data_IF_947083107180
#
_entry.id   IF_947083107180
#
_cell.length_a   1.000
_cell.length_b   1.000
_cell.length_c   1.000
_cell.angle_alpha   90.00
_cell.angle_beta   90.00
_cell.angle_gamma   90.00
#
_symmetry.space_group_name_H-M   'P 1'
#
loop_
_entity.id
_entity.type
_entity.pdbx_description
1 polymer ?
#
# COMPACT_ATOMS: atom_id res chain seq x y z
N UNK A 1 19.02 -10.38 -22.14
CA UNK A 1 18.49 -9.71 -21.48
C UNK A 1 17.60 -8.80 -21.33
N UNK A 2 16.73 -9.25 -21.14
CA UNK A 2 15.10 -8.08 -21.15
C UNK A 2 15.17 -6.86 -21.43
N UNK A 3 15.65 -5.81 -22.75
CA UNK A 3 15.87 -4.81 -22.31
C UNK A 3 14.20 -3.84 -22.45
N UNK A 4 14.11 -3.93 -21.53
CA UNK A 4 12.52 -3.40 -20.24
C UNK A 4 13.51 -1.61 -20.21
N UNK A 5 13.05 -0.68 -20.54
CA UNK A 5 12.70 0.76 -20.32
C UNK A 5 12.66 0.54 -18.89
N UNK A 6 12.81 1.42 -17.78
CA UNK A 6 12.65 1.43 -16.49
C UNK A 6 11.46 2.67 -16.74
N UNK A 7 10.37 2.38 -15.66
CA UNK A 7 9.48 3.20 -15.64
C UNK A 7 9.34 3.50 -14.54
N UNK A 8 8.74 4.68 -14.28
CA UNK A 8 8.39 5.31 -13.08
C UNK A 8 8.03 4.57 -11.82
N UNK A 9 6.95 4.22 -12.55
CA UNK A 9 5.71 3.32 -11.53
C UNK A 9 6.52 1.93 -11.13
N UNK A 10 7.79 1.54 -11.26
CA UNK A 10 8.08 0.17 -10.87
C UNK A 10 9.74 0.41 -10.51
N UNK A 11 9.80 1.66 -10.15
CA UNK A 11 11.03 2.00 -9.28
C UNK A 11 10.64 2.14 -7.99
N UNK A 12 10.04 2.33 -6.97
CA UNK A 12 9.84 1.99 -5.84
C UNK A 12 9.25 0.91 -5.59
N UNK A 13 8.79 0.04 -6.22
CA UNK A 13 8.07 -1.64 -5.62
C UNK A 13 9.09 -2.21 -5.17
N UNK A 14 10.28 -1.96 -4.78
CA UNK A 14 11.13 -2.95 -3.70
C UNK A 14 10.68 -1.84 -2.24
N UNK A 15 11.02 -0.93 -2.47
CA UNK A 15 10.96 -0.33 -1.11
C UNK A 15 9.00 -0.78 -0.57
N UNK A 16 8.42 -0.55 -1.63
CA UNK A 16 6.85 -0.55 -1.19
C UNK A 16 6.62 -2.03 -0.53
N UNK A 17 7.96 -2.53 -0.24
CA UNK A 17 6.98 -4.16 -0.40
C UNK A 17 8.21 -4.06 1.32
N UNK A 18 9.31 -3.47 1.82
CA UNK A 18 10.26 -3.25 2.63
C UNK A 18 11.61 -3.77 2.08
N UNK A 19 11.78 -3.46 0.98
CA UNK A 19 13.20 -4.12 0.56
C UNK A 19 13.91 -2.86 -0.02
N UNK A 20 15.50 -2.86 -0.06
CA UNK A 20 16.08 -2.12 -0.32
C UNK A 20 15.62 -1.62 -1.79
N UNK A 21 16.21 -0.21 -2.19
CA UNK A 21 15.96 -0.01 -3.40
C UNK A 21 16.88 -0.35 -4.73
N UNK A 22 17.82 -0.72 -4.03
CA UNK A 22 19.10 -0.99 -5.09
C UNK A 22 19.50 -2.64 -4.88
N UNK A 23 18.87 -3.51 -5.18
CA UNK A 23 19.10 -4.87 -4.89
C UNK A 23 19.73 -5.29 -6.60
N UNK A 24 20.80 -6.43 -5.87
CA UNK A 24 21.93 -6.52 -7.27
C UNK A 24 21.12 -7.93 -7.22
N UNK A 25 20.46 -8.31 -6.19
CA UNK A 25 19.97 -10.00 -6.42
C UNK A 25 18.90 -10.10 -5.37
N UNK A 26 17.38 -10.35 -6.47
CA UNK A 26 16.20 -10.54 -5.77
C UNK A 26 16.40 -11.90 -5.21
N UNK A 27 15.79 -12.37 -4.36
CA UNK A 27 15.83 -14.09 -3.87
C UNK A 27 13.88 -13.81 -4.65
N UNK A 28 13.90 -15.49 -4.30
CA UNK A 28 12.92 -16.25 -4.93
C UNK A 28 11.44 -15.42 -4.24
N UNK A 29 11.57 -15.55 -2.73
CA UNK A 29 10.29 -15.13 -1.26
C UNK A 29 10.22 -13.62 -2.02
N UNK A 30 11.02 -12.41 -2.18
CA UNK A 30 11.19 -11.39 -2.47
C UNK A 30 10.17 -11.25 -3.57
N UNK A 31 10.77 -11.99 -4.69
CA UNK A 31 9.81 -12.11 -5.89
C UNK A 31 8.36 -12.26 -5.91
N UNK A 32 8.24 -13.29 -5.15
CA UNK A 32 6.62 -13.86 -4.46
C UNK A 32 6.13 -12.44 -4.01
N UNK A 33 6.76 -11.68 -2.92
CA UNK A 33 6.54 -10.82 -1.72
C UNK A 33 6.21 -9.49 -2.77
N UNK A 34 6.69 -9.58 -4.42
CA UNK A 34 6.03 -8.30 -4.87
C UNK A 34 5.19 -8.29 -6.10
N UNK A 35 5.32 -10.05 -6.34
CA UNK A 35 3.65 -10.03 -7.27
C UNK A 35 2.42 -10.34 -6.34
N UNK A 36 2.72 -10.92 -5.05
CA UNK A 36 1.43 -11.03 -4.38
C UNK A 36 1.09 -9.53 -3.77
N UNK A 37 1.71 -8.60 -3.85
CA UNK A 37 1.47 -6.96 -3.31
C UNK A 37 1.12 -6.48 -4.29
N UNK A 38 1.44 -6.58 -5.67
CA UNK A 38 0.75 -6.12 -7.00
C UNK A 38 -0.52 -6.08 -7.47
N UNK A 39 -0.41 -7.70 -7.01
CA UNK A 39 -1.80 -8.33 -7.91
C UNK A 39 -2.94 -8.44 -6.81
N UNK A 40 -2.49 -7.83 -5.74
CA UNK A 40 -4.01 -8.01 -4.35
C UNK A 40 -4.02 -5.98 -3.98
N UNK A 41 -3.73 -5.08 -4.61
CA UNK A 41 -3.71 -4.11 -4.62
C UNK A 41 -5.01 -3.55 -4.89
N UNK A 42 -5.90 -3.14 -4.05
CA UNK A 42 -6.88 -1.82 -4.25
C UNK A 42 -6.88 -1.10 -5.30
N UNK A 43 -8.12 -0.57 -5.92
CA UNK A 43 -7.65 0.84 -7.08
C UNK A 43 -7.05 1.95 -5.87
N UNK A 44 -7.71 1.89 -5.01
CA UNK A 44 -6.77 3.29 -3.56
C UNK A 44 -5.55 2.67 -3.48
N UNK A 45 -5.12 1.74 -3.18
CA UNK A 45 -3.49 1.32 -3.07
C UNK A 45 -2.61 1.55 -4.50
N UNK A 46 -3.32 1.31 -5.53
CA UNK A 46 -2.60 1.38 -6.46
C UNK A 46 -2.57 2.66 -6.72
N UNK A 47 -3.57 3.29 -7.13
CA UNK A 47 -3.47 5.09 -7.11
C UNK A 47 -2.83 5.88 -6.23
N UNK A 48 -2.43 5.82 -5.10
CA UNK A 48 -1.86 5.71 -3.48
C UNK A 48 -0.15 5.43 -3.62
N UNK A 49 0.32 4.07 -4.48
CA UNK A 49 1.36 3.76 -5.39
C UNK A 49 1.56 5.01 -5.89
N UNK A 50 0.80 4.63 -7.11
CA UNK A 50 1.17 5.90 -8.31
C UNK A 50 1.81 7.20 -7.70
N UNK A 51 0.70 7.63 -6.99
CA UNK A 51 0.96 9.28 -6.52
C UNK A 51 2.33 9.44 -6.10
N UNK A 52 3.17 8.25 -4.75
CA UNK A 52 4.02 8.47 -4.11
C UNK A 52 5.56 8.06 -5.30
N UNK A 53 4.70 7.74 -6.21
CA UNK A 53 6.20 7.26 -7.33
C UNK A 53 5.95 8.34 -8.22
N UNK A 54 5.45 9.47 -8.11
CA UNK A 54 5.69 10.89 -9.09
C UNK A 54 5.49 12.56 -8.19
N UNK A 55 4.90 11.81 -6.92
CA UNK A 55 5.55 13.16 -6.05
C UNK A 55 6.81 12.86 -5.35
N UNK A 56 7.71 13.14 -6.40
CA UNK A 56 9.57 12.88 -6.09
C UNK A 56 10.04 13.80 -5.29
N UNK A 57 9.47 14.99 -4.28
CA UNK A 57 9.71 15.35 -3.29
C UNK A 57 9.24 15.01 -1.91
N UNK A 58 8.34 14.31 -2.42
CA UNK A 58 7.49 13.67 -0.99
C UNK A 58 7.01 14.93 -0.28
N UNK A 59 6.26 16.09 -0.73
CA UNK A 59 5.52 16.81 -0.41
C UNK A 59 3.88 16.73 -0.13
N UNK A 60 3.84 15.62 -0.53
CA UNK A 60 2.43 15.48 -0.03
C UNK A 60 1.43 15.57 -0.88
N UNK A 61 2.04 16.51 -2.55
CA UNK A 61 1.05 17.01 -3.13
C UNK A 61 1.97 16.78 -4.66
N UNK A 62 1.29 16.81 -5.77
CA UNK A 62 1.98 16.99 -7.02
C UNK A 62 2.03 18.24 -7.53
N UNK A 63 3.12 19.24 -8.18
CA UNK A 63 3.25 20.33 -8.60
C UNK A 63 2.71 19.75 -10.20
N UNK A 64 3.10 20.92 -10.85
CA UNK A 64 2.35 20.65 -12.13
C UNK A 64 3.64 20.33 -13.41
N UNK A 65 5.05 19.75 -12.94
CA UNK A 65 5.58 19.03 -13.52
C UNK A 65 5.44 17.89 -13.25
N UNK A 66 5.32 17.30 -11.66
CA UNK A 66 5.05 16.51 -11.09
C UNK A 66 3.86 15.44 -12.11
N UNK A 67 2.70 16.15 -12.19
CA UNK A 67 1.40 15.66 -12.63
C UNK A 67 1.88 15.58 -14.10
N UNK A 68 2.53 16.25 -15.17
CA UNK A 68 2.41 16.07 -16.42
C UNK A 68 3.37 14.82 -16.27
N UNK A 69 4.12 14.51 -15.43
CA UNK A 69 5.28 13.02 -15.37
C UNK A 69 4.54 12.06 -15.29
N UNK A 70 3.51 12.00 -14.47
CA UNK A 70 2.47 11.25 -13.51
C UNK A 70 1.40 10.62 -15.43
N UNK A 71 1.39 11.60 -15.81
CA UNK A 71 0.14 11.48 -17.33
C UNK A 71 0.79 11.06 -18.17
N UNK A 72 2.37 11.39 -18.48
CA UNK A 72 3.49 10.90 -19.39
C UNK A 72 3.59 9.47 -19.26
N UNK A 73 4.23 9.14 -17.99
CA UNK A 73 4.12 7.55 -17.50
C UNK A 73 2.82 6.65 -17.77
N UNK A 74 1.90 7.88 -17.32
CA UNK A 74 0.54 6.31 -17.63
C UNK A 74 0.57 5.46 -19.03
N UNK A 75 1.51 7.01 -19.93
CA UNK A 75 1.25 6.78 -21.60
C UNK A 75 -0.31 6.63 -22.15
N UNK A 76 -1.64 7.52 -21.75
CA UNK A 76 -3.39 7.92 -21.73
C UNK A 76 -2.79 8.80 -22.88
N UNK A 77 -3.96 8.81 -23.62
CA UNK A 77 -4.36 9.27 -25.03
C UNK A 77 -4.42 11.34 -24.29
N UNK A 78 -4.60 12.34 -25.73
CA UNK A 78 -4.88 13.29 -25.25
C UNK A 78 -5.68 14.09 -24.04
N UNK A 79 -7.05 12.89 -24.20
CA UNK A 79 -8.09 13.52 -23.38
C UNK A 79 -7.38 13.46 -21.93
N UNK A 80 -6.22 12.61 -20.90
CA UNK A 80 -6.06 12.88 -19.82
C UNK A 80 -5.66 14.45 -19.73
N UNK A 81 -4.07 14.32 -20.83
CA UNK A 81 -3.50 15.21 -20.87
C UNK A 81 -4.26 16.61 -20.99
N UNK A 82 -5.35 16.77 -21.51
CA UNK A 82 -5.93 17.68 -21.53
C UNK A 82 -6.51 18.60 -20.12
N UNK A 83 -7.94 17.22 -19.34
CA UNK A 83 -8.09 17.74 -17.60
C UNK A 83 -7.00 18.50 -16.83
N UNK A 84 -5.42 17.16 -17.35
CA UNK A 84 -4.54 17.87 -16.36
C UNK A 84 -3.55 19.04 -16.51
N UNK A 85 -3.59 19.57 -18.02
CA UNK A 85 -3.18 20.30 -18.66
C UNK A 85 -4.08 22.11 -17.83
N UNK A 86 -4.95 21.60 -17.99
CA UNK A 86 -5.76 22.77 -17.70
C UNK A 86 -5.86 23.24 -16.02
N UNK A 87 -4.84 21.99 -15.37
CA UNK A 87 -4.62 21.81 -13.75
C UNK A 87 -3.15 22.39 -13.80
N UNK A 88 -2.24 22.69 -14.81
CA UNK A 88 -0.97 22.53 -14.87
C UNK A 88 -0.13 23.57 -13.72
N UNK A 89 -1.30 24.66 -13.69
CA UNK A 89 -0.84 25.56 -12.66
C UNK A 89 -1.09 25.27 -10.47
N UNK A 90 -2.24 24.09 -10.77
CA UNK A 90 -2.57 24.23 -9.25
C UNK A 90 -1.98 22.97 -9.29
N UNK A 91 -1.89 22.67 -8.06
CA UNK A 91 -1.01 21.38 -7.12
C UNK A 91 -2.43 20.31 -6.53
N UNK A 92 -2.05 19.01 -6.60
CA UNK A 92 -2.89 18.30 -6.79
C UNK A 92 -2.72 16.81 -5.35
N UNK A 93 -3.51 17.02 -4.74
CA UNK A 93 -3.02 16.26 -3.50
C UNK A 93 -3.91 14.97 -4.00
N UNK A 94 -3.50 13.49 -3.03
CA UNK A 94 -4.17 12.56 -3.62
C UNK A 94 -5.95 12.45 -3.20
N UNK A 95 -6.38 13.27 -2.86
CA UNK A 95 -7.76 12.92 -3.00
C UNK A 95 -8.57 13.72 -4.23
N UNK A 96 -7.91 15.05 -4.56
CA UNK A 96 -8.27 15.62 -5.90
C UNK A 96 -7.87 14.21 -6.92
N UNK A 97 -6.71 13.80 -7.30
CA UNK A 97 -6.41 12.65 -8.27
C UNK A 97 -7.54 11.26 -7.88
N UNK A 98 -7.76 11.19 -6.95
CA UNK A 98 -8.87 10.37 -6.19
C UNK A 98 -10.00 10.45 -7.12
N UNK A 99 -10.58 12.03 -6.95
CA UNK A 99 -11.91 12.48 -7.93
C UNK A 99 -11.71 12.27 -8.91
N UNK A 100 -10.66 12.51 -9.56
CA UNK A 100 -10.40 12.58 -10.94
C UNK A 100 -10.26 11.32 -11.24
N UNK A 101 -9.86 10.23 -10.73
CA UNK A 101 -9.72 8.49 -11.34
C UNK A 101 -11.67 8.66 -11.03
N UNK A 102 -12.69 8.77 -10.58
CA UNK A 102 -14.11 8.78 -10.84
C UNK A 102 -14.59 9.56 -11.90
N UNK A 103 -13.99 10.67 -12.27
CA UNK A 103 -14.64 11.32 -13.55
C UNK A 103 -13.93 11.15 -14.71
N UNK A 104 -12.62 10.34 -14.87
CA UNK A 104 -11.90 10.22 -15.92
C UNK A 104 -11.59 8.96 -15.77
N UNK A 105 -11.94 7.79 -15.51
CA UNK A 105 -11.31 6.38 -15.49
C UNK A 105 -10.85 5.74 -16.60
N UNK A 106 -10.81 6.20 -17.56
CA UNK A 106 -10.16 5.55 -19.23
C UNK A 106 -8.18 6.23 -18.57
N UNK A 107 -8.55 7.44 -17.49
CA UNK A 107 -7.03 7.78 -17.31
C UNK A 107 -6.25 6.92 -16.83
N UNK A 108 -6.83 6.26 -15.59
CA UNK A 108 -6.26 5.46 -14.63
C UNK A 108 -6.35 4.24 -15.07
N UNK A 109 -7.11 3.79 -16.51
CA UNK A 109 -6.46 2.31 -17.00
C UNK A 109 -5.37 1.73 -17.34
N UNK A 110 -4.00 2.51 -17.31
CA UNK A 110 -2.99 1.95 -17.42
C UNK A 110 -2.33 1.39 -16.10
N UNK A 111 -3.18 1.68 -14.96
CA UNK A 111 -2.48 1.46 -13.67
C UNK A 111 -2.73 -0.18 -12.79
N UNK A 112 -4.35 -0.23 -13.50
CA UNK A 112 -5.47 -1.56 -13.99
C UNK A 112 -4.57 -2.40 -14.67
N UNK A 113 -4.53 -1.90 -15.92
CA UNK A 113 -4.11 -3.07 -16.95
C UNK A 113 -2.50 -3.46 -16.27
N UNK A 114 -1.79 -2.87 -15.50
CA UNK A 114 0.19 -3.38 -15.16
C UNK A 114 -0.74 -4.11 -13.86
N UNK A 115 -1.61 -4.47 -13.21
CA UNK A 115 -1.89 -5.23 -11.81
C UNK A 115 -2.71 -6.51 -12.68
N UNK A 116 -3.70 -6.23 -13.54
CA UNK A 116 -3.93 -7.35 -14.63
C UNK A 116 -2.49 -8.11 -15.29
N UNK A 117 -1.92 -7.52 -15.84
CA UNK A 117 -0.87 -8.11 -16.24
C UNK A 117 0.46 -8.57 -15.44
N UNK A 118 0.32 -8.53 -14.28
CA UNK A 118 1.01 -9.02 -13.18
C UNK A 118 0.37 -10.21 -12.43
N UNK A 119 -1.30 -10.69 -12.65
CA UNK A 119 -1.79 -11.35 -12.46
C UNK A 119 -2.01 -12.48 -13.43
N UNK A 120 -2.12 -12.33 -14.78
CA UNK A 120 -2.07 -12.88 -15.94
C UNK A 120 -0.68 -13.84 -16.13
N UNK A 121 0.12 -13.04 -16.14
CA UNK A 121 1.78 -13.53 -16.15
C UNK A 121 1.85 -14.66 -14.63
N UNK A 122 1.28 -14.07 -13.38
CA UNK A 122 1.48 -15.31 -12.10
C UNK A 122 0.36 -16.53 -12.26
N UNK A 123 -0.58 -16.46 -11.28
CA UNK A 123 -1.96 -17.72 -10.94
C UNK A 123 -3.05 -17.34 -11.52
N UNK A 124 -3.23 -16.16 -12.33
CA UNK A 124 -4.23 -15.64 -13.28
C UNK A 124 -5.18 -14.89 -12.07
N UNK A 125 -6.17 -14.04 -12.92
CA UNK A 125 -6.75 -13.10 -12.53
C UNK A 125 -7.67 -13.64 -11.44
N UNK A 126 -8.73 -14.98 -11.57
CA UNK A 126 -9.63 -15.55 -10.70
C UNK A 126 -8.71 -16.04 -9.72
N UNK A 127 -7.09 -16.16 -9.19
CA UNK A 127 -6.62 -16.56 -7.72
C UNK A 127 -6.43 -15.57 -7.24
N UNK A 128 -6.09 -14.49 -8.29
CA UNK A 128 -5.54 -13.47 -7.29
C UNK A 128 -6.84 -12.64 -6.85
N UNK A 129 -8.08 -12.70 -7.74
CA UNK A 129 -9.48 -11.65 -7.05
C UNK A 129 -9.86 -12.18 -5.84
N UNK A 130 -9.76 -13.70 -5.95
CA UNK A 130 -9.87 -14.48 -4.64
C UNK A 130 -9.06 -14.24 -3.21
N UNK A 131 -7.38 -13.98 -3.76
CA UNK A 131 -6.72 -13.69 -2.41
C UNK A 131 -7.00 -11.59 -2.04
N UNK A 132 -7.27 -11.11 -3.34
CA UNK A 132 -7.57 -9.94 -2.64
C UNK A 132 -9.18 -9.53 -2.31
N UNK A 133 -10.14 -10.12 -2.42
CA UNK A 133 -11.29 -10.60 -1.68
C UNK A 133 -11.10 -10.98 -0.30
N UNK A 134 -10.50 -12.17 0.20
CA UNK A 134 -10.07 -12.58 1.38
C UNK A 134 -8.87 -11.50 2.05
N UNK A 135 -8.32 -11.09 1.18
CA UNK A 135 -7.51 -9.71 2.17
C UNK A 135 -8.37 -8.52 2.58
N UNK A 136 -9.29 -7.89 1.81
CA UNK A 136 -10.46 -7.02 2.14
C UNK A 136 -11.16 -7.40 3.11
N UNK A 137 -11.71 -8.91 3.60
CA UNK A 137 -12.42 -9.30 4.38
C UNK A 137 -11.35 -9.26 6.10
N UNK A 138 -10.43 -9.63 5.82
CA UNK A 138 -9.38 -9.56 7.16
C UNK A 138 -9.30 -8.38 7.34
N UNK A 139 -8.94 -7.25 6.63
CA UNK A 139 -9.05 -5.46 7.01
C UNK A 139 -10.27 -5.36 7.53
N UNK A 140 -11.62 -5.64 7.02
CA UNK A 140 -12.91 -5.22 7.19
C UNK A 140 -12.84 -5.72 8.83
N UNK A 141 -12.27 -7.31 9.36
CA UNK A 141 -12.21 -7.65 10.85
C UNK A 141 -11.41 -7.05 11.81
N UNK A 142 -9.81 -6.58 10.96
CA UNK A 142 -9.20 -5.91 12.01
C UNK A 142 -9.43 -4.96 12.19
N UNK A 143 -10.80 -3.63 11.13
CA UNK A 143 -11.25 -2.44 11.67
C UNK A 143 -12.51 -2.61 12.26
N UNK A 144 -13.11 -3.28 12.61
CA UNK A 144 -14.34 -3.44 13.64
C UNK A 144 -13.39 -4.09 15.07
N UNK A 145 -12.51 -5.14 15.28
CA UNK A 145 -11.54 -4.70 15.90
C UNK A 145 -10.82 -4.14 16.64
N UNK A 146 -10.31 -2.88 16.17
CA UNK A 146 -9.61 -1.63 16.33
C UNK A 146 -11.00 -0.67 17.34
N UNK A 147 -12.05 -0.57 16.63
CA UNK A 147 -13.46 -0.01 16.87
C UNK A 147 -13.96 -0.58 18.28
N UNK A 148 -13.79 -2.09 18.51
CA UNK A 148 -14.02 -2.53 19.86
C UNK A 148 -13.24 -3.74 20.81
N UNK A 149 -12.06 -2.84 21.05
CA UNK A 149 -10.88 -3.03 21.67
C UNK A 149 -10.83 -4.84 22.06
N UNK A 150 -10.42 -4.85 20.70
CA UNK A 150 -9.63 -6.20 20.18
C UNK A 150 -10.86 -7.16 20.09
N UNK A 151 -11.55 -7.13 20.49
CA UNK A 151 -12.96 -8.10 20.37
C UNK A 151 -13.25 -8.64 18.78
N UNK A 152 -13.00 -9.84 18.08
CA UNK A 152 -14.01 -10.37 17.20
C UNK A 152 -15.31 -10.13 17.15
N UNK A 153 -15.58 -10.14 15.71
CA UNK A 153 -17.26 -10.54 15.26
C UNK A 153 -17.51 -11.59 15.53
N UNK A 154 -19.15 -12.02 15.61
CA UNK A 154 -19.76 -13.00 16.32
C UNK A 154 -20.09 -13.95 15.33
N UNK A 155 -19.03 -15.13 15.13
CA UNK A 155 -19.54 -16.25 14.01
C UNK A 155 -20.93 -17.16 14.54
N UNK A 156 -21.24 -17.38 14.24
CA UNK A 156 -22.55 -18.60 14.26
C UNK A 156 -22.04 -19.92 14.70
N UNK A 157 -22.44 -20.51 15.82
CA UNK A 157 -21.82 -21.68 16.34
C UNK A 157 -21.83 -23.06 14.94
N UNK A 158 -23.34 -23.14 14.38
CA UNK A 158 -23.01 -24.09 13.14
C UNK A 158 -22.35 -23.95 11.94
N UNK A 159 -21.13 -22.35 12.10
CA UNK A 159 -20.91 -22.26 11.06
C UNK A 159 -19.47 -23.04 11.64
N UNK A 160 -19.16 -22.74 12.95
CA UNK A 160 -18.17 -23.70 13.52
C UNK A 160 -17.71 -25.14 13.78
N UNK A 161 -19.54 -25.56 13.35
CA UNK A 161 -19.33 -27.20 13.54
C UNK A 161 -19.15 -27.32 12.03
N UNK A 162 -19.60 -26.94 11.01
CA UNK A 162 -19.20 -27.34 9.81
C UNK A 162 -18.16 -26.85 9.14
N UNK A 163 -17.24 -25.91 9.40
CA UNK A 163 -15.99 -25.99 9.49
C UNK A 163 -14.95 -26.97 9.85
N UNK A 164 -15.40 -27.09 10.99
CA UNK A 164 -14.21 -28.64 11.68
C UNK A 164 -14.50 -29.44 10.78
N UNK A 165 -15.78 -30.21 10.34
CA UNK A 165 -16.12 -31.43 9.58
C UNK A 165 -15.94 -31.31 7.96
N UNK A 166 -15.85 -29.56 7.63
CA UNK A 166 -16.08 -30.04 5.81
C UNK A 166 -14.69 -28.30 5.87
N UNK A 167 -13.40 -28.79 5.75
CA UNK A 167 -12.23 -28.03 5.33
C UNK A 167 -12.05 -27.28 4.21
N UNK A 168 -12.86 -27.39 3.23
CA UNK A 168 -13.41 -27.01 1.96
C UNK A 168 -14.86 -26.05 1.89
N UNK A 169 -15.11 -25.92 3.07
CA UNK A 169 -16.63 -25.57 3.03
C UNK A 169 -16.39 -23.92 3.74
N UNK A 170 -17.46 -22.76 2.61
CA UNK A 170 -17.41 -21.85 2.96
C UNK A 170 -16.94 -20.90 4.37
N UNK A 171 -17.91 -21.58 5.23
CA UNK A 171 -17.87 -21.70 6.83
C UNK A 171 -16.49 -21.95 7.12
N UNK A 172 -15.48 -22.74 6.74
CA UNK A 172 -14.14 -22.95 7.13
C UNK A 172 -13.14 -21.98 6.84
N UNK A 173 -13.57 -21.22 5.04
CA UNK A 173 -12.86 -19.94 5.34
C UNK A 173 -13.18 -18.81 5.82
N UNK A 174 -14.20 -18.78 6.16
CA UNK A 174 -14.41 -17.35 6.97
C UNK A 174 -13.72 -17.77 8.41
N UNK A 175 -13.54 -18.66 9.43
CA UNK A 175 -12.45 -18.97 10.14
C UNK A 175 -11.34 -18.43 10.08
N UNK A 176 -10.54 -19.19 8.76
CA UNK A 176 -8.83 -18.87 8.19
C UNK A 176 -9.19 -17.23 8.54
N UNK A 177 -10.61 -16.67 7.84
CA UNK A 177 -10.49 -15.06 7.63
C UNK A 177 -10.41 -14.44 9.19
N UNK A 178 -11.06 -15.04 9.89
CA UNK A 178 -11.32 -14.31 11.33
C UNK A 178 -9.63 -14.68 12.27
N UNK A 179 -9.33 -15.80 12.01
CA UNK A 179 -7.60 -16.32 12.36
C UNK A 179 -6.60 -15.00 11.72
N UNK A 180 -7.16 -15.25 10.55
CA UNK A 180 -5.59 -13.78 10.22
C UNK A 180 -5.68 -12.53 10.12
N UNK A 181 -7.25 -12.14 11.06
CA UNK A 181 -7.31 -11.17 11.32
C UNK A 181 -7.19 -10.32 13.08
N UNK A 182 -6.75 -11.41 13.42
CA UNK A 182 -6.36 -11.58 15.15
C UNK A 182 -4.75 -11.74 15.08
N UNK A 183 -3.95 -12.10 13.87
CA UNK A 183 -2.82 -12.19 13.64
C UNK A 183 -1.96 -10.76 13.14
N UNK A 184 -2.98 -10.75 12.35
CA UNK A 184 -2.86 -9.56 11.59
C UNK A 184 -3.58 -7.89 12.77
N UNK A 185 -3.97 -8.11 13.48
CA UNK A 185 -4.16 -7.18 14.43
C UNK A 185 -3.34 -7.06 15.80
N UNK A 186 -2.75 -8.28 15.55
CA UNK A 186 -1.88 -8.22 16.82
C UNK A 186 -0.19 -8.02 16.56
N UNK A 187 0.35 -7.98 15.25
CA UNK A 187 1.61 -7.64 14.64
C UNK A 187 0.74 -5.90 14.47
N UNK A 188 0.22 -5.57 13.76
CA UNK A 188 0.18 -3.98 14.28
C UNK A 188 -0.25 -3.73 15.27
N UNK A 189 -0.15 -3.99 16.44
CA UNK A 189 -0.28 -3.98 17.82
C UNK A 189 1.52 -3.41 17.60
N UNK A 190 2.11 -4.68 17.54
CA UNK A 190 3.69 -4.62 18.12
C UNK A 190 4.58 -3.66 17.33
N UNK A 191 4.18 -3.58 16.06
CA UNK A 191 4.59 -2.32 15.26
C UNK A 191 4.49 -0.58 15.32
N UNK A 192 2.93 -0.85 16.24
CA UNK A 192 2.63 0.86 16.42
C UNK A 192 3.66 0.76 18.03
N UNK A 193 3.47 -0.13 19.09
CA UNK A 193 4.20 -0.19 20.24
C UNK A 193 5.87 0.29 19.89
N UNK A 194 6.67 -0.29 18.88
CA UNK A 194 8.13 -0.21 18.37
C UNK A 194 8.19 1.11 17.71
N UNK A 195 7.54 1.86 17.02
CA UNK A 195 7.65 2.80 16.77
C UNK A 195 7.25 4.02 17.73
N UNK A 196 6.22 3.74 18.68
CA UNK A 196 6.04 4.60 19.95
C UNK A 196 7.48 4.91 21.10
N UNK A 197 8.04 3.43 21.09
CA UNK A 197 9.29 3.82 21.68
C UNK A 197 10.68 4.27 21.03
N UNK A 198 10.60 4.02 19.71
CA UNK A 198 11.38 4.64 19.33
C UNK A 198 11.38 5.87 19.05
N UNK A 199 10.09 6.63 18.92
CA UNK A 199 9.49 8.04 19.32
C UNK A 199 10.06 8.89 20.38
N UNK A 200 9.57 7.94 21.49
CA UNK A 200 10.56 8.44 23.17
C UNK A 200 11.89 8.54 23.24
N UNK A 201 12.61 7.30 22.36
CA UNK A 201 14.55 7.56 22.65
C UNK A 201 14.48 8.41 21.77
N UNK A 202 13.91 8.88 20.69
CA UNK A 202 14.49 10.34 19.79
C UNK A 202 14.37 11.96 20.88
N UNK A 203 13.09 11.62 21.50
CA UNK A 203 12.57 13.14 22.23
C UNK A 203 13.95 12.96 23.15
N UNK A 204 14.10 11.94 23.90
CA UNK A 204 14.92 11.59 25.63
C UNK A 204 16.02 12.14 24.56
N UNK A 205 16.65 11.60 23.29
CA UNK A 205 18.12 11.70 22.98
C UNK A 205 18.17 13.57 22.12
N UNK A 206 17.00 14.36 21.64
CA UNK A 206 16.87 15.73 21.86
C UNK A 206 16.82 16.54 22.60
N UNK A 207 16.41 16.08 24.17
CA UNK A 207 16.63 16.57 24.93
C UNK A 207 18.26 16.68 25.50
N UNK A 208 18.90 15.19 25.38
CA UNK A 208 20.33 15.49 25.79
C UNK A 208 20.78 16.55 25.24
N UNK A 209 20.86 16.28 23.82
CA UNK A 209 21.44 17.38 22.91
C UNK A 209 21.53 18.41 23.77
N UNK A 210 20.24 19.30 23.52
CA UNK A 210 19.71 20.49 24.19
C UNK A 210 20.37 20.98 25.39
N UNK A 211 20.44 19.92 26.47
CA UNK A 211 21.46 20.14 27.71
C UNK A 211 22.97 20.51 27.36
N UNK A 212 23.60 19.33 26.66
CA UNK A 212 24.87 19.77 26.67
C UNK A 212 25.11 20.81 25.68
N UNK A 213 24.51 21.55 24.71
CA UNK A 213 24.94 22.71 24.45
C UNK A 213 24.49 23.67 25.14
N UNK A 214 23.82 23.51 26.48
CA UNK A 214 23.23 24.60 27.02
C UNK A 214 24.27 24.98 28.35
N UNK A 215 25.36 23.62 28.20
CA UNK A 215 26.50 23.36 29.28
C UNK A 215 28.00 23.70 28.35
N UNK A 216 28.12 23.55 27.09
CA UNK A 216 28.84 24.31 26.15
C UNK A 216 29.28 25.85 25.91
N UNK A 217 27.70 26.00 25.52
CA UNK A 217 27.71 27.99 25.91
C UNK A 217 28.09 28.59 27.67
N UNK A 218 28.12 27.59 28.39
CA UNK A 218 28.17 28.25 29.45
C UNK A 218 29.69 28.48 30.08
N UNK A 219 30.60 27.48 29.29
CA UNK A 219 32.02 27.91 29.87
C UNK A 219 33.35 28.87 29.24
N UNK A 220 33.51 30.04 29.94
CA UNK A 220 34.31 31.22 29.76
C UNK A 220 36.03 30.62 29.16
#
# INVERSE_FOLDING_TARGET
MIREQPRQLTKGLFEEVGLARNIKRLRFDDFVLCVATVATWSKNELLHYAFKQFDVDESGVMDGRELRAFCEGLKNDSNTSLYFAKNANTVVDLEDLAKGTTEFQIAFYPLLQLQQNVRACALGDRFWAEVAQRRHEVEVIVHYMRLHSGKLPSVSIVNRIIAYFMPFSHANAQLVVHKLAVLKYAEEGRIWQEQSKARAEVEVLALKDIQEEDQDSSKP
#
